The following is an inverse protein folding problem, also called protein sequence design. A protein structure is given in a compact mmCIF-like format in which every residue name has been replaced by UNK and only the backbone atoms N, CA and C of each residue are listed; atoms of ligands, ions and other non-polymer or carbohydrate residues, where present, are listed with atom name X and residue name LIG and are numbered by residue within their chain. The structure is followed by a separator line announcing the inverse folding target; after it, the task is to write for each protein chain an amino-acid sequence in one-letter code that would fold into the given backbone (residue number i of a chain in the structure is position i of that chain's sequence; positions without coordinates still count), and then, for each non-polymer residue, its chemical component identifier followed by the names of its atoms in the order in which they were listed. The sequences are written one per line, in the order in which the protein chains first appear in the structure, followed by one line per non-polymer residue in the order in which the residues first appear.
data_IF_264854218808
#
_entry.id   IF_264854218808
#
_cell.length_a   1.000
_cell.length_b   1.000
_cell.length_c   1.000
_cell.angle_alpha   90.00
_cell.angle_beta   90.00
_cell.angle_gamma   90.00
#
_symmetry.space_group_name_H-M   'P 1'
#
loop_
_entity.id
_entity.type
_entity.pdbx_description
1 polymer ?
#
# COMPACT_ATOMS: atom_id res chain seq x y z
N UNK A 1 -19.78 62.86 -4.67
CA UNK A 1 -20.23 62.24 -5.45
C UNK A 1 -19.79 61.17 -5.10
N UNK A 2 -19.68 60.11 -4.39
CA UNK A 2 -19.41 58.50 -4.03
C UNK A 2 -20.37 57.58 -5.32
N UNK A 3 -19.34 57.09 -6.30
CA UNK A 3 -20.34 55.94 -6.94
C UNK A 3 -19.74 54.55 -5.94
N UNK A 4 -21.00 54.03 -5.51
CA UNK A 4 -21.06 52.95 -4.68
C UNK A 4 -21.19 51.99 -6.46
N UNK A 5 -20.23 51.02 -6.37
CA UNK A 5 -20.12 49.42 -7.65
C UNK A 5 -20.66 48.82 -6.68
N UNK A 6 -21.66 48.14 -6.44
CA UNK A 6 -22.35 47.03 -5.87
C UNK A 6 -21.61 45.80 -7.07
N UNK A 7 -20.99 44.98 -6.92
CA UNK A 7 -20.50 44.07 -6.86
C UNK A 7 -21.96 42.68 -6.86
N UNK A 8 -22.65 42.07 -7.67
CA UNK A 8 -23.53 41.57 -7.84
C UNK A 8 -22.20 39.84 -7.63
N UNK A 9 -22.50 39.17 -6.95
CA UNK A 9 -22.23 38.04 -6.52
C UNK A 9 -22.77 36.73 -7.17
N UNK A 10 -22.73 36.73 -8.65
CA UNK A 10 -23.77 35.37 -9.01
C UNK A 10 -23.71 34.16 -8.81
N UNK A 11 -24.12 33.29 -7.62
CA UNK A 11 -23.56 32.23 -7.25
C UNK A 11 -24.52 31.57 -8.50
N UNK A 12 -23.25 30.63 -8.80
CA UNK A 12 -23.38 29.62 -10.14
C UNK A 12 -23.96 28.22 -8.75
N UNK A 13 -25.36 28.41 -9.21
CA UNK A 13 -25.90 27.24 -8.70
C UNK A 13 -25.74 26.18 -9.35
N UNK A 14 -24.59 25.02 -9.65
CA UNK A 14 -25.07 23.73 -10.07
C UNK A 14 -25.75 22.90 -9.83
N UNK A 15 -26.11 22.54 -10.69
CA UNK A 15 -27.15 21.26 -10.62
C UNK A 15 -26.84 20.55 -9.50
N UNK A 16 -26.70 19.99 -8.50
CA UNK A 16 -26.13 18.46 -8.01
C UNK A 16 -26.76 17.60 -8.75
N UNK A 17 -26.60 17.24 -9.91
CA UNK A 17 -26.94 15.96 -10.22
C UNK A 17 -26.53 15.10 -9.15
N UNK A 18 -27.32 14.09 -8.51
CA UNK A 18 -26.91 13.31 -7.59
C UNK A 18 -26.83 12.10 -8.53
N UNK A 19 -25.26 12.18 -8.80
CA UNK A 19 -24.73 11.14 -9.38
C UNK A 19 -24.61 9.94 -8.10
N UNK A 20 -26.02 9.05 -8.14
CA UNK A 20 -25.60 7.62 -7.73
C UNK A 20 -24.85 6.60 -8.07
N UNK A 21 -23.73 7.20 -7.38
CA UNK A 21 -22.49 6.21 -7.04
C UNK A 21 -23.22 4.97 -7.07
N UNK A 22 -22.95 3.78 -7.92
CA UNK A 22 -23.62 2.78 -8.30
C UNK A 22 -22.14 2.38 -7.33
N UNK A 23 -22.41 1.61 -6.35
CA UNK A 23 -21.31 1.85 -5.20
C UNK A 23 -19.88 1.61 -5.56
N UNK A 24 -18.48 2.06 -5.05
CA UNK A 24 -17.27 1.54 -5.40
C UNK A 24 -17.21 0.29 -5.32
N UNK A 25 -16.39 -0.32 -6.54
CA UNK A 25 -16.32 -1.98 -6.30
C UNK A 25 -15.73 -1.95 -4.77
N UNK A 26 -16.12 -2.51 -3.94
CA UNK A 26 -15.67 -2.40 -3.12
C UNK A 26 -15.34 -4.29 -2.89
N UNK A 27 -14.15 -4.77 -2.45
CA UNK A 27 -13.40 -5.69 -2.20
C UNK A 27 -14.02 -6.76 -2.10
N UNK A 28 -14.10 -7.46 -3.37
CA UNK A 28 -14.55 -8.71 -3.12
C UNK A 28 -15.01 -9.35 -1.92
N UNK A 29 -16.33 -10.37 -2.10
CA UNK A 29 -16.39 -11.39 -0.88
C UNK A 29 -14.84 -12.18 -0.24
N UNK A 30 -13.92 -11.75 -1.17
CA UNK A 30 -12.52 -12.10 -0.72
C UNK A 30 -11.62 -11.05 -0.54
N UNK A 31 -10.97 -11.85 0.45
CA UNK A 31 -9.47 -10.48 0.95
C UNK A 31 -8.90 -9.94 0.05
N UNK A 32 -8.89 -9.24 0.11
CA UNK A 32 -7.77 -8.33 -0.79
C UNK A 32 -6.55 -7.42 0.13
N UNK A 33 -5.59 -7.98 -0.05
CA UNK A 33 -4.74 -7.52 0.73
C UNK A 33 -3.70 -6.41 0.31
N UNK A 34 -2.49 -5.90 1.11
CA UNK A 34 -1.56 -4.93 0.31
C UNK A 34 -0.02 -6.00 0.29
N UNK A 35 -0.60 -7.36 0.20
CA UNK A 35 1.09 -8.22 0.41
C UNK A 35 0.54 -9.55 -0.29
N UNK A 36 1.56 -10.18 -0.71
CA UNK A 36 2.86 -10.04 -0.38
C UNK A 36 4.09 -8.97 -1.32
N UNK A 37 3.37 -8.77 -2.15
CA UNK A 37 3.99 -7.63 -3.24
C UNK A 37 4.19 -6.50 -2.84
N UNK A 38 4.98 -5.50 -3.41
CA UNK A 38 5.07 -4.28 -2.91
C UNK A 38 4.33 -3.26 -3.43
N UNK A 39 2.85 -3.51 -4.57
CA UNK A 39 2.24 -3.07 -5.28
C UNK A 39 0.74 -3.22 -3.87
N UNK A 40 0.66 -2.01 -3.43
CA UNK A 40 -0.75 -1.84 -2.83
C UNK A 40 -2.43 -2.65 -3.45
N UNK A 41 -3.13 -3.61 -2.95
CA UNK A 41 -4.53 -3.03 -3.71
C UNK A 41 -5.06 -2.24 -4.17
N UNK A 42 -5.59 -1.72 -5.76
CA UNK A 42 -6.24 -0.92 -5.53
C UNK A 42 -7.56 -0.85 -5.13
N UNK A 43 -8.74 -1.78 -4.35
CA UNK A 43 -9.60 -2.06 -3.09
C UNK A 43 -9.65 -1.39 -2.26
N UNK A 44 -10.65 -0.98 -1.65
CA UNK A 44 -10.62 -0.69 -0.04
C UNK A 44 -11.10 -2.11 0.64
N UNK A 45 -11.00 -1.64 1.42
CA UNK A 45 -11.64 -2.76 2.49
C UNK A 45 -13.38 -2.35 2.83
N UNK A 46 -14.11 -3.45 2.79
CA UNK A 46 -15.55 -3.10 3.15
C UNK A 46 -15.74 -2.33 3.96
N UNK A 47 -17.11 -1.59 3.78
CA UNK A 47 -17.21 -0.62 5.21
C UNK A 47 -17.81 -1.70 6.31
N UNK A 48 -16.88 -1.39 7.41
CA UNK A 48 -17.50 -1.83 8.95
C UNK A 48 -16.45 -2.96 9.06
N UNK A 49 -16.02 -3.39 7.53
CA UNK A 49 -15.06 -4.33 7.94
C UNK A 49 -13.22 -4.19 8.53
N UNK A 50 -12.69 -4.78 9.18
CA UNK A 50 -11.35 -4.61 10.00
C UNK A 50 -10.25 -5.42 9.12
N UNK A 51 -9.30 -5.73 8.55
CA UNK A 51 -8.14 -6.32 8.14
C UNK A 51 -7.04 -6.17 8.93
N UNK A 52 -6.32 -7.11 8.83
CA UNK A 52 -4.88 -7.18 9.73
C UNK A 52 -3.98 -7.88 8.80
N UNK A 53 -2.84 -7.15 8.23
CA UNK A 53 -2.03 -8.26 7.48
C UNK A 53 -0.57 -7.88 8.21
N UNK A 54 -0.10 -9.10 8.40
CA UNK A 54 1.46 -9.37 8.68
C UNK A 54 2.27 -10.16 8.34
N UNK A 55 3.88 -10.19 8.20
CA UNK A 55 4.42 -10.46 7.86
C UNK A 55 5.68 -10.24 8.26
N UNK A 56 7.16 -11.32 8.13
CA UNK A 56 8.16 -11.53 8.52
C UNK A 56 9.06 -11.64 7.09
N UNK A 57 10.12 -10.90 7.06
CA UNK A 57 10.74 -10.55 6.25
C UNK A 57 12.54 -11.07 6.24
N UNK A 58 13.38 -11.82 5.51
CA UNK A 58 14.64 -12.28 5.40
C UNK A 58 15.28 -11.80 4.24
N UNK A 59 16.25 -10.34 4.83
CA UNK A 59 16.89 -10.09 3.48
C UNK A 59 18.21 -9.98 4.12
N UNK A 60 19.05 -10.47 2.72
CA UNK A 60 20.74 -10.25 2.27
C UNK A 60 20.81 -9.02 1.43
N UNK A 61 21.99 -8.73 1.84
CA UNK A 61 23.09 -7.73 1.31
C UNK A 61 24.25 -8.27 0.83
N UNK A 62 25.06 -7.93 0.13
CA UNK A 62 26.02 -8.03 -0.22
C UNK A 62 27.44 -7.85 1.31
N UNK A 63 26.97 -6.50 2.23
CA UNK A 63 27.14 -6.59 3.56
C UNK A 63 26.95 -6.66 4.97
N UNK A 64 25.83 -7.36 4.70
CA UNK A 64 24.94 -7.71 5.96
C UNK A 64 24.03 -8.55 5.41
N UNK A 65 23.14 -9.30 6.91
CA UNK A 65 21.72 -9.78 7.22
C UNK A 65 20.63 -9.25 7.48
N UNK A 66 19.73 -9.43 7.48
CA UNK A 66 18.41 -8.55 8.86
C UNK A 66 17.11 -9.68 8.42
N UNK A 67 16.63 -8.99 9.61
CA UNK A 67 15.39 -9.67 9.85
C UNK A 67 14.10 -8.61 10.24
N UNK A 68 13.57 -8.70 9.30
CA UNK A 68 11.87 -7.71 10.27
C UNK A 68 11.18 -8.64 9.70
N UNK A 69 10.03 -7.63 10.97
CA UNK A 69 8.69 -7.64 11.25
C UNK A 69 7.97 -7.38 12.27
N UNK A 70 6.78 -7.20 12.89
CA UNK A 70 5.84 -7.76 12.12
C UNK A 70 5.48 -7.40 10.61
N UNK A 71 5.79 -6.26 10.36
CA UNK A 71 5.01 -5.38 9.22
C UNK A 71 3.76 -5.31 8.91
N UNK A 72 3.08 -5.31 10.37
CA UNK A 72 1.57 -5.28 10.65
C UNK A 72 1.18 -4.19 9.97
N UNK A 73 -0.08 -4.29 9.32
CA UNK A 73 -0.88 -3.10 8.68
C UNK A 73 -2.22 -3.38 9.07
N UNK A 74 -2.89 -2.22 9.33
CA UNK A 74 -4.11 -2.17 9.77
C UNK A 74 -5.13 -1.65 8.96
N UNK A 75 -6.03 -2.10 8.73
CA UNK A 75 -7.17 -1.25 7.45
C UNK A 75 -8.36 -1.29 7.29
N UNK A 76 -9.32 -0.39 7.69
CA UNK A 76 -10.53 -0.11 8.22
C UNK A 76 -11.58 0.75 7.41
N UNK A 77 -12.26 -0.46 6.62
CA UNK A 77 -13.14 0.40 6.00
C UNK A 77 -14.71 1.06 6.60
N UNK A 78 -14.21 2.46 6.60
CA UNK A 78 -14.92 3.23 7.26
C UNK A 78 -16.21 4.40 5.97
N UNK A 79 -16.37 4.28 5.00
CA UNK A 79 -17.20 4.01 3.86
C UNK A 79 -17.22 3.95 2.86
N UNK A 80 -18.14 3.65 2.04
CA UNK A 80 -17.58 2.90 0.43
C UNK A 80 -16.68 2.69 -0.58
N UNK A 81 -15.91 3.84 -0.39
CA UNK A 81 -15.23 4.24 -0.99
C UNK A 81 -13.67 4.45 -0.37
N UNK A 82 -13.38 4.47 1.02
CA UNK A 82 -12.65 5.10 2.12
C UNK A 82 -12.61 4.21 2.79
N UNK A 83 -10.97 3.79 3.38
CA UNK A 83 -10.41 3.35 4.19
C UNK A 83 -9.16 4.24 4.79
N UNK A 84 -9.12 3.41 6.64
CA UNK A 84 -8.30 3.74 7.23
C UNK A 84 -7.04 2.83 7.41
N UNK A 85 -6.02 3.43 6.82
CA UNK A 85 -4.48 1.96 7.24
C UNK A 85 -3.96 2.96 8.40
N UNK A 86 -3.49 1.78 8.96
CA UNK A 86 -2.36 2.40 9.93
C UNK A 86 -1.17 1.03 9.67
N UNK A 87 -0.22 1.50 9.59
CA UNK A 87 1.43 0.54 9.80
C UNK A 87 1.48 0.80 11.05
N UNK A 88 1.78 -0.32 11.63
CA UNK A 88 2.79 -0.23 12.42
C UNK A 88 3.84 -0.49 12.93
N UNK A 89 4.85 0.17 13.70
CA UNK A 89 6.12 -0.63 13.62
C UNK A 89 6.64 -1.88 13.71
N UNK A 90 7.48 -1.76 12.68
CA UNK A 90 7.88 -3.16 12.06
C UNK A 90 9.72 -2.68 12.90
N UNK A 91 9.87 -4.16 13.60
CA UNK A 91 11.07 -4.30 14.23
C UNK A 91 12.37 -4.64 13.27
N UNK A 92 13.12 -3.95 12.52
CA UNK A 92 14.59 -4.39 11.92
C UNK A 92 15.65 -5.04 12.85
N UNK A 93 15.87 -5.89 12.61
CA UNK A 93 16.98 -6.80 13.40
C UNK A 93 18.04 -6.73 12.70
N UNK A 94 19.46 -6.29 12.41
CA UNK A 94 20.70 -5.99 11.65
C UNK A 94 21.08 -7.78 12.47
N UNK A 95 21.31 -8.90 11.91
CA UNK A 95 21.65 -9.75 12.31
C UNK A 95 22.90 -9.99 12.11
N UNK A 96 23.31 -9.42 10.77
CA UNK A 96 25.07 -9.56 10.77
C UNK A 96 25.42 -8.03 9.23
N UNK A 97 26.89 -7.83 10.20
CA UNK A 97 27.47 -6.82 9.08
C UNK A 97 27.04 -5.23 9.69
N UNK A 98 27.29 -4.26 9.07
CA UNK A 98 27.35 -2.98 9.46
C UNK A 98 25.83 -2.60 9.14
N UNK A 99 25.16 -2.10 10.18
CA UNK A 99 23.73 -1.63 9.95
C UNK A 99 23.18 -1.37 11.48
N UNK A 100 22.13 -0.69 11.32
CA UNK A 100 21.16 -0.31 13.09
C UNK A 100 20.14 -1.15 12.89
N UNK A 101 19.70 -1.84 13.71
CA UNK A 101 18.52 -2.38 14.53
C UNK A 101 17.55 -1.39 15.62
N UNK A 102 16.15 -1.43 15.09
CA UNK A 102 15.43 -0.65 15.64
C UNK A 102 13.80 -0.91 14.96
N UNK A 103 13.59 -0.07 15.28
CA UNK A 103 12.05 0.04 15.21
C UNK A 103 11.25 1.25 13.51
N UNK A 104 10.81 1.09 13.26
CA UNK A 104 9.65 1.61 12.20
C UNK A 104 8.89 3.13 12.68
N UNK A 105 8.50 3.66 12.00
CA UNK A 105 7.82 4.84 12.34
C UNK A 105 6.33 4.34 12.41
N UNK A 106 4.97 4.55 13.15
CA UNK A 106 3.78 4.43 12.53
C UNK A 106 3.64 5.13 11.44
N UNK A 107 2.69 4.39 10.89
CA UNK A 107 1.92 4.97 9.49
C UNK A 107 0.75 4.71 8.98
N UNK A 108 0.07 6.35 9.91
CA UNK A 108 -1.78 6.37 9.45
C UNK A 108 -1.75 6.78 7.78
N UNK A 109 -2.65 6.66 7.31
CA UNK A 109 -2.83 6.36 6.07
C UNK A 109 -4.65 6.52 5.89
N UNK A 110 -4.85 7.28 4.32
CA UNK A 110 -6.28 7.21 4.05
C UNK A 110 -6.47 6.86 2.97
N UNK A 111 -7.10 5.66 2.47
CA UNK A 111 -6.95 5.49 1.09
C UNK A 111 -8.15 5.59 0.23
N UNK A 112 -8.89 6.28 -0.72
CA UNK A 112 -9.74 6.55 -1.67
C UNK A 112 -9.41 5.75 -2.67
N UNK A 113 -10.74 5.20 -3.00
CA UNK A 113 -10.92 3.85 -4.42
C UNK A 113 -11.75 4.79 -5.38
N UNK A 114 -10.68 5.46 -6.44
CA UNK A 114 -11.85 6.70 -7.20
C UNK A 114 -12.34 5.10 -7.97
N UNK A 115 -13.78 5.45 -8.36
CA UNK A 115 -14.57 4.49 -9.06
C UNK A 115 -13.73 4.35 -10.35
N UNK A 116 -13.95 3.29 -11.24
CA UNK A 116 -13.73 2.42 -11.64
C UNK A 116 -13.65 3.69 -13.58
N UNK A 117 -12.63 3.99 -14.07
CA UNK A 117 -12.20 4.71 -15.27
C UNK A 117 -12.52 3.72 -16.12
N UNK A 118 -12.71 4.35 -17.19
CA UNK A 118 -13.00 4.12 -18.88
C UNK A 118 -11.99 2.84 -18.88
N UNK A 119 -12.61 1.32 -19.03
CA UNK A 119 -11.50 0.50 -19.47
C UNK A 119 -11.58 -0.33 -18.45
N UNK A 120 -12.35 -0.48 -17.37
CA UNK A 120 -12.46 -1.59 -16.65
C UNK A 120 -11.02 -1.14 -15.38
N UNK A 121 -10.22 -0.22 -15.47
CA UNK A 121 -9.42 0.05 -14.33
C UNK A 121 -9.42 0.36 -12.97
N UNK A 122 -9.09 -0.54 -11.77
CA UNK A 122 -9.93 -0.05 -10.43
C UNK A 122 -8.70 1.05 -10.03
N UNK A 123 -8.62 2.34 -9.50
CA UNK A 123 -7.44 3.11 -9.21
C UNK A 123 -7.98 3.46 -7.71
N UNK A 124 -6.96 3.88 -7.06
CA UNK A 124 -7.21 4.08 -5.73
C UNK A 124 -5.94 5.34 -5.36
N UNK A 125 -5.95 5.97 -4.59
CA UNK A 125 -5.26 7.05 -4.34
C UNK A 125 -4.71 7.32 -2.33
N UNK A 126 -3.51 7.26 -2.23
CA UNK A 126 -3.21 6.52 -0.86
C UNK A 126 -2.60 8.24 -0.24
N UNK A 127 -3.38 8.74 0.75
CA UNK A 127 -2.41 9.47 1.57
C UNK A 127 -1.85 9.20 2.95
N UNK A 128 -1.09 9.13 2.98
CA UNK A 128 -0.04 8.75 4.63
C UNK A 128 1.10 9.28 4.84
N UNK A 129 1.48 9.20 6.19
CA UNK A 129 2.55 9.99 6.74
C UNK A 129 3.09 8.98 7.73
N UNK A 130 4.12 8.86 7.93
CA UNK A 130 5.03 8.27 8.73
C UNK A 130 5.90 9.13 9.99
N UNK A 131 5.14 9.05 11.11
CA UNK A 131 5.40 10.24 12.28
C UNK A 131 6.36 9.39 13.08
N UNK A 132 7.14 10.22 13.59
CA UNK A 132 8.61 9.91 13.98
C UNK A 132 8.15 9.43 15.45
N UNK A 133 7.60 8.26 15.76
CA UNK A 133 8.14 7.73 17.14
C UNK A 133 9.19 6.64 17.05
N UNK A 134 9.24 5.97 15.35
CA UNK A 134 10.76 4.56 15.42
C UNK A 134 12.06 5.38 16.35
N UNK A 135 12.91 4.37 15.65
CA UNK A 135 14.38 4.51 16.36
C UNK A 135 14.44 5.61 15.02
N UNK A 136 15.36 6.73 15.82
CA UNK A 136 16.24 7.62 14.66
C UNK A 136 16.88 6.85 13.36
N UNK A 137 17.26 5.63 14.07
CA UNK A 137 18.76 5.19 13.44
C UNK A 137 17.73 4.63 12.29
N UNK A 138 16.65 4.38 12.20
CA UNK A 138 16.00 3.56 10.97
C UNK A 138 15.06 4.41 10.47
N UNK A 139 14.35 5.73 10.98
CA UNK A 139 13.02 5.81 10.90
C UNK A 139 13.21 7.59 11.20
N UNK A 140 14.51 7.97 11.26
CA UNK A 140 15.12 9.38 11.44
C UNK A 140 14.02 10.12 11.82
N UNK A 141 14.02 11.82 12.37
CA UNK A 141 13.41 12.27 13.22
C UNK A 141 11.97 13.01 13.07
N UNK A 142 11.69 13.03 11.62
CA UNK A 142 10.95 14.42 10.85
C UNK A 142 10.03 13.44 10.74
N UNK A 143 8.63 13.89 10.49
CA UNK A 143 7.41 13.43 9.53
C UNK A 143 7.64 12.88 7.98
N UNK A 144 7.25 11.36 7.74
CA UNK A 144 7.57 11.19 6.20
C UNK A 144 5.81 11.06 5.60
N UNK A 145 5.68 12.36 4.77
CA UNK A 145 4.32 12.52 3.92
C UNK A 145 4.61 11.72 2.86
N UNK A 146 4.15 10.29 2.45
CA UNK A 146 3.98 9.88 1.37
C UNK A 146 2.41 9.86 0.38
N UNK A 147 2.59 9.77 -0.75
CA UNK A 147 0.88 9.58 -1.90
C UNK A 147 1.93 8.19 -2.60
N UNK A 148 0.23 7.55 -2.70
CA UNK A 148 0.88 6.19 -3.55
C UNK A 148 -0.55 6.00 -4.47
N UNK A 149 -0.24 5.78 -5.84
CA UNK A 149 -1.47 5.68 -6.58
C UNK A 149 -1.49 4.16 -7.06
N UNK A 150 -1.75 3.15 -6.45
CA UNK A 150 -2.35 1.46 -6.68
C UNK A 150 -3.13 1.76 -7.95
N UNK A 151 -2.99 0.82 -8.95
CA UNK A 151 -4.16 0.51 -9.94
C UNK A 151 -3.81 -1.09 -10.29
N UNK A 152 -5.36 -1.24 -10.60
CA UNK A 152 -5.56 -2.88 -11.25
C UNK A 152 -5.97 -2.98 -12.50
N UNK A 153 -5.86 -4.03 -13.40
CA UNK A 153 -6.47 -3.95 -14.88
C UNK A 153 -7.07 -5.79 -14.41
N UNK A 154 -7.94 -6.30 -14.31
CA UNK A 154 -8.12 -7.88 -15.14
C UNK A 154 -8.49 -7.89 -16.30
N UNK A 155 -7.63 -8.93 -16.35
CA UNK A 155 -7.78 -9.77 -17.90
C UNK A 155 -8.26 -10.89 -17.94
N UNK A 156 -8.06 -11.25 -19.08
CA UNK A 156 -8.68 -12.81 -19.25
C UNK A 156 -7.87 -14.18 -18.47
N UNK A 157 -9.16 -15.25 -18.73
CA UNK A 157 -8.29 -16.13 -18.13
C UNK A 157 -7.45 -16.43 -16.68
N UNK A 158 -8.03 -15.62 -15.78
CA UNK A 158 -7.65 -15.33 -14.46
C UNK A 158 -6.44 -14.67 -14.23
N UNK A 159 -5.33 -14.16 -15.05
CA UNK A 159 -5.06 -13.07 -15.48
C UNK A 159 -5.12 -11.49 -15.10
N UNK A 160 -4.13 -10.84 -14.05
CA UNK A 160 -4.46 -9.73 -13.73
C UNK A 160 -2.74 -8.83 -13.81
N UNK A 161 -3.26 -7.78 -14.45
CA UNK A 161 -1.70 -6.99 -14.02
C UNK A 161 -2.23 -5.60 -13.27
N UNK A 162 -1.29 -5.09 -12.42
CA UNK A 162 -1.08 -4.16 -11.19
C UNK A 162 -0.26 -3.76 -11.12
N UNK A 163 -0.04 -2.58 -10.71
CA UNK A 163 0.96 -1.22 -10.61
C UNK A 163 0.38 -0.10 -9.13
N UNK A 164 1.65 0.26 -9.16
CA UNK A 164 1.36 1.50 -8.23
C UNK A 164 2.85 2.63 -8.63
N UNK A 165 2.38 3.86 -8.28
CA UNK A 165 3.24 4.81 -8.42
C UNK A 165 3.64 5.51 -6.89
N UNK A 166 4.33 5.62 -6.10
CA UNK A 166 4.83 6.21 -4.82
C UNK A 166 5.78 7.21 -4.70
N UNK A 167 5.16 8.42 -3.89
CA UNK A 167 6.34 9.41 -3.96
C UNK A 167 6.34 9.78 -2.03
N UNK A 168 7.34 9.18 -1.87
CA UNK A 168 7.77 9.81 -0.24
C UNK A 168 8.65 10.83 -0.18
N UNK A 169 8.64 11.46 1.09
CA UNK A 169 8.89 12.82 1.08
C UNK A 169 10.12 12.81 2.50
N UNK A 170 10.71 13.12 2.66
CA UNK A 170 11.98 12.70 3.22
C UNK A 170 12.69 13.65 4.42
N UNK A 171 12.68 13.54 5.64
CA UNK A 171 13.22 14.84 6.32
C UNK A 171 14.50 15.29 5.83
N UNK A 172 15.02 15.99 6.65
CA UNK A 172 16.29 16.60 6.66
C UNK A 172 17.72 15.67 6.96
N UNK A 173 16.99 14.96 7.59
CA UNK A 173 18.38 14.09 7.95
C UNK A 173 18.25 12.78 7.32
N UNK A 174 18.04 12.54 5.98
CA UNK A 174 17.73 11.87 5.45
C UNK A 174 18.99 12.70 3.85
N UNK A 175 19.98 11.55 3.31
CA UNK A 175 20.57 12.20 2.26
C UNK A 175 19.91 11.95 1.06
N UNK A 176 18.68 11.20 0.71
CA UNK A 176 17.86 11.48 -0.59
C UNK A 176 16.40 12.13 0.29
N UNK A 177 16.06 13.39 -0.82
CA UNK A 177 14.80 13.91 0.52
C UNK A 177 13.41 13.52 -0.33
N UNK A 178 13.74 12.93 -1.29
CA UNK A 178 12.32 12.24 -2.41
C UNK A 178 12.48 11.18 -2.17
N UNK A 179 11.96 9.79 -2.84
CA UNK A 179 11.98 8.66 -3.24
C UNK A 179 11.23 8.26 -4.24
N UNK A 180 11.14 8.12 -5.36
CA UNK A 180 10.18 7.73 -6.62
C UNK A 180 10.03 6.40 -6.23
N UNK A 181 8.81 5.74 -5.93
CA UNK A 181 8.82 4.40 -6.27
C UNK A 181 7.63 3.77 -7.28
N UNK A 182 8.24 2.64 -8.31
CA UNK A 182 7.40 2.24 -9.27
C UNK A 182 7.24 0.90 -8.96
N UNK A 183 6.44 0.43 -8.89
CA UNK A 183 5.87 -1.38 -9.54
C UNK A 183 5.04 -1.67 -10.43
N UNK A 184 5.32 -2.59 -11.13
CA UNK A 184 4.42 -3.70 -11.80
C UNK A 184 4.16 -4.99 -11.54
N UNK A 185 3.00 -5.12 -11.58
CA UNK A 185 2.90 -7.27 -11.08
C UNK A 185 2.05 -7.26 -12.35
N UNK A 186 2.34 -8.61 -12.53
CA UNK A 186 1.47 -9.70 -13.55
C UNK A 186 1.44 -10.80 -12.40
N UNK A 187 0.04 -10.99 -12.30
CA UNK A 187 -0.45 -12.39 -11.39
C UNK A 187 -1.11 -13.12 -12.53
N UNK A 188 -1.16 -14.22 -11.58
CA UNK A 188 -2.11 -15.57 -12.59
C UNK A 188 -2.95 -16.58 -11.15
N UNK A 189 -4.40 -16.46 -11.59
CA UNK A 189 -4.65 -17.17 -10.60
C UNK A 189 -4.64 -18.53 -11.16
N UNK A 190 -4.63 -19.67 -10.77
CA UNK A 190 -4.02 -21.44 -10.84
C UNK A 190 -5.34 -21.89 -10.71
N UNK A 191 -5.99 -21.47 -9.30
CA UNK A 191 -6.98 -22.23 -8.90
C UNK A 191 -8.09 -20.73 -8.34
N UNK A 192 -8.95 -21.41 -7.61
CA UNK A 192 -10.01 -20.07 -6.83
C UNK A 192 -9.13 -19.90 -5.56
N UNK A 193 -8.50 -20.61 -4.61
CA UNK A 193 -7.95 -20.35 -3.59
C UNK A 193 -6.34 -19.81 -3.63
N UNK A 194 -5.45 -20.31 -5.17
CA UNK A 194 -4.21 -20.19 -5.26
C UNK A 194 -3.89 -19.07 -6.49
N UNK A 195 -2.98 -18.27 -6.09
CA UNK A 195 -2.56 -17.69 -7.35
C UNK A 195 -0.76 -17.33 -7.45
N UNK A 196 -0.39 -17.26 -8.30
CA UNK A 196 1.21 -16.52 -8.18
C UNK A 196 1.33 -15.26 -8.97
N UNK A 197 2.31 -14.62 -8.86
CA UNK A 197 2.58 -12.96 -9.33
C UNK A 197 4.09 -13.10 -9.56
N UNK A 198 4.51 -12.44 -10.41
CA UNK A 198 5.91 -11.59 -10.70
C UNK A 198 5.47 -10.23 -10.59
N UNK A 199 6.60 -9.05 -9.93
CA UNK A 199 6.64 -7.83 -9.77
C UNK A 199 8.17 -7.23 -10.29
N UNK A 200 7.90 -6.30 -10.86
CA UNK A 200 8.84 -5.59 -10.80
C UNK A 200 8.76 -4.37 -10.11
N UNK A 201 9.99 -3.89 -8.74
CA UNK A 201 9.81 -3.19 -7.89
C UNK A 201 11.32 -2.08 -8.45
N UNK A 202 11.18 -0.81 -8.56
CA UNK A 202 12.22 0.30 -8.64
C UNK A 202 11.52 1.61 -7.81
N UNK A 203 12.85 1.86 -6.65
CA UNK A 203 12.78 2.79 -6.14
C UNK A 203 14.06 3.58 -6.71
N UNK A 204 13.81 4.86 -7.33
CA UNK A 204 14.72 5.98 -7.56
C UNK A 204 14.73 7.07 -6.29
N UNK A 205 15.69 6.93 -5.75
CA UNK A 205 16.44 8.13 -4.49
C UNK A 205 16.48 8.99 -5.32
N UNK A 206 16.52 10.28 -4.88
CA UNK A 206 16.82 11.50 -5.37
C UNK A 206 18.17 12.04 -4.86
N UNK A 207 19.26 11.92 -6.19
CA UNK A 207 20.43 12.48 -5.78
C UNK A 207 21.58 10.97 -5.59
N UNK A 208 20.31 9.74 -5.90
CA UNK A 208 21.48 8.10 -5.90
C UNK A 208 20.84 7.54 -6.66
N UNK A 209 21.82 6.22 -7.11
CA UNK A 209 21.30 5.38 -8.03
C UNK A 209 20.13 4.37 -7.41
N UNK A 210 19.43 4.03 -8.57
CA UNK A 210 18.49 2.92 -8.25
C UNK A 210 18.18 1.88 -7.61
N UNK A 211 17.53 1.27 -6.74
CA UNK A 211 17.61 0.21 -6.58
C UNK A 211 16.14 -0.59 -6.77
N UNK A 212 16.56 -2.11 -7.84
CA UNK A 212 15.45 -2.73 -8.37
C UNK A 212 15.44 -3.66 -7.74
N UNK A 213 14.19 -4.55 -7.43
CA UNK A 213 14.18 -5.88 -7.94
C UNK A 213 13.16 -6.97 -8.73
N UNK A 214 13.22 -8.03 -8.64
CA UNK A 214 12.24 -9.03 -9.14
C UNK A 214 11.85 -9.66 -8.24
N UNK A 215 10.85 -9.46 -7.91
CA UNK A 215 9.97 -10.28 -6.81
C UNK A 215 9.19 -11.06 -7.49
N UNK A 216 8.73 -12.39 -6.59
CA UNK A 216 7.99 -13.34 -7.33
C UNK A 216 7.49 -14.08 -5.64
N UNK A 217 6.25 -14.34 -6.00
CA UNK A 217 5.30 -15.37 -4.73
C UNK A 217 4.16 -15.78 -4.97
N UNK A 218 3.62 -15.96 -4.10
CA UNK A 218 1.83 -17.28 -4.14
C UNK A 218 1.17 -16.61 -3.07
N UNK A 219 0.20 -16.53 -3.05
CA UNK A 219 -1.13 -16.40 -2.33
C UNK A 219 -1.76 -17.72 -2.17
N UNK A 220 -1.99 -18.23 -0.69
CA UNK A 220 -3.12 -19.23 -1.00
C UNK A 220 -4.29 -18.90 0.25
N UNK A 221 -5.61 -18.41 -0.27
CA UNK A 221 -6.34 -18.35 0.50
C UNK A 221 -7.20 -19.41 1.41
N UNK A 222 -6.78 -19.69 2.75
CA UNK A 222 -7.46 -20.31 3.72
C UNK A 222 -8.83 -20.64 3.50
N UNK A 223 -9.72 -19.46 3.91
CA UNK A 223 -11.09 -19.10 3.28
C UNK A 223 -11.28 -17.91 3.05
N UNK A 224 -12.10 -17.16 2.37
CA UNK A 224 -12.54 -16.04 1.94
C UNK A 224 -12.22 -14.87 2.51
N UNK A 225 -11.79 -14.60 3.77
CA UNK A 225 -11.27 -13.87 4.70
C UNK A 225 -9.54 -14.21 5.32
N UNK A 226 -9.21 -15.38 5.06
CA UNK A 226 -7.96 -15.40 5.19
C UNK A 226 -6.93 -15.71 4.62
N UNK A 227 -5.55 -15.39 4.44
CA UNK A 227 -5.26 -16.02 3.71
C UNK A 227 -3.79 -16.03 3.78
N UNK A 228 -2.85 -16.99 3.50
CA UNK A 228 -1.21 -16.96 3.71
C UNK A 228 -0.56 -16.66 2.82
N UNK A 229 0.62 -15.87 2.62
CA UNK A 229 1.71 -15.59 1.30
C UNK A 229 3.13 -15.95 1.45
N UNK A 230 3.75 -16.09 0.55
CA UNK A 230 5.42 -16.53 0.53
C UNK A 230 5.75 -15.63 -0.64
N UNK A 231 6.81 -15.33 -0.72
CA UNK A 231 7.49 -14.38 -1.85
C UNK A 231 9.20 -14.70 -1.72
N UNK A 232 9.87 -14.16 -2.98
CA UNK A 232 11.48 -13.78 -2.74
C UNK A 232 11.62 -13.15 -4.20
N UNK A 233 12.43 -11.87 -3.31
CA UNK A 233 12.38 -10.89 -4.39
C UNK A 233 14.39 -10.88 -4.34
N UNK A 234 14.81 -10.58 -5.69
CA UNK A 234 15.77 -10.76 -6.26
C UNK A 234 16.25 -9.34 -7.03
N UNK A 235 17.29 -9.22 -5.85
CA UNK A 235 18.05 -7.59 -6.36
C UNK A 235 18.30 -7.82 -8.14
N UNK A 236 18.16 -6.51 -8.78
CA UNK A 236 18.79 -6.46 -10.29
C UNK A 236 20.04 -5.30 -10.70
N UNK A 237 20.22 -5.05 -8.83
CA UNK A 237 21.55 -4.01 -9.09
C UNK A 237 22.15 -3.71 -7.84
N UNK A 238 22.96 -3.24 -7.72
CA UNK A 238 24.02 -3.74 -6.77
C UNK A 238 23.42 -2.86 -5.53
N UNK A 239 22.64 -1.78 -5.58
CA UNK A 239 21.85 -0.77 -4.54
C UNK A 239 21.04 -1.78 -3.79
N UNK A 240 20.33 -3.06 -4.76
CA UNK A 240 19.06 -3.46 -4.03
C UNK A 240 19.67 -4.50 -3.75
N UNK A 241 19.39 -5.07 -2.33
CA UNK A 241 19.49 -6.40 -1.56
C UNK A 241 19.56 -7.91 -3.30
N UNK A 242 20.72 -8.76 -2.10
CA UNK A 242 20.80 -9.63 -3.17
C UNK A 242 19.62 -10.27 -3.35
N UNK A 243 18.87 -10.65 -2.59
CA UNK A 243 17.46 -11.54 -2.21
C UNK A 243 16.82 -11.00 -0.73
N UNK A 244 15.17 -10.87 -0.97
CA UNK A 244 14.45 -11.26 0.21
C UNK A 244 13.67 -12.06 0.18
N UNK A 245 13.45 -12.64 1.35
CA UNK A 245 12.54 -13.99 1.53
C UNK A 245 11.88 -13.65 2.29
N UNK A 246 10.17 -13.98 2.25
CA UNK A 246 9.32 -13.19 3.22
C UNK A 246 7.77 -13.81 3.32
N UNK A 247 7.51 -14.40 4.68
CA UNK A 247 6.25 -14.95 4.57
C UNK A 247 5.04 -14.31 5.77
N UNK A 248 3.69 -14.76 4.95
CA UNK A 248 3.00 -13.11 5.74
C UNK A 248 1.44 -14.31 6.26
N UNK A 249 0.52 -13.73 6.59
CA UNK A 249 -0.60 -13.83 6.99
C UNK A 249 -1.47 -12.87 7.59
N UNK A 250 -2.52 -12.97 6.39
CA UNK A 250 -3.75 -11.65 6.80
C UNK A 250 -5.32 -12.40 6.73
N UNK A 251 -5.72 -11.73 7.52
CA UNK A 251 -7.41 -11.96 7.88
C UNK A 251 -8.53 -10.55 8.06
N UNK A 252 -9.66 -10.92 7.70
CA UNK A 252 -10.42 -9.59 7.77
C UNK A 252 -11.28 -10.66 8.58
N UNK A 253 -12.13 -9.33 9.65
CA UNK A 253 -13.73 -9.47 10.37
C UNK A 253 -14.29 -8.23 9.77
N UNK A 254 -15.33 -9.12 9.00
CA UNK A 254 -16.13 -8.07 8.61
C UNK A 254 -17.58 -7.63 9.39
N UNK A 255 -18.72 -6.72 9.16
CA UNK A 255 -19.63 -6.59 9.87
C UNK A 255 -19.64 -6.32 11.23
N UNK A 256 -18.66 -5.00 11.45
CA UNK A 256 -18.10 -4.56 12.90
C UNK A 256 -19.10 -3.80 13.22
N UNK A 257 -19.30 -2.32 12.27
CA UNK A 257 -20.46 -1.85 12.25
C UNK A 257 -21.74 -1.94 12.30
N UNK A 258 -22.18 -3.09 12.01
CA UNK A 258 -23.85 -3.95 11.52
C UNK A 258 -24.47 -4.05 12.74
N UNK A 259 -24.31 -2.73 13.52
CA UNK A 259 -25.32 -2.01 14.84
C UNK A 259 -26.65 -2.69 14.12
N UNK A 260 -27.44 -3.34 15.31
CA UNK A 260 -28.73 -3.11 15.53
C UNK A 260 -29.45 -2.13 14.92
N UNK A 261 -30.36 -2.10 13.60
CA UNK A 261 -31.22 -1.27 13.30
C UNK A 261 -32.43 -1.26 14.78
N UNK A 262 -32.29 -0.12 15.19
CA UNK A 262 -33.12 -0.10 16.32
C UNK A 262 -34.57 0.49 15.72
#
# INVERSE_FOLDING_TARGET
MLLARCLLLSALILPSTEARSEGCPTAKDEIATDRPDVTNSSLVVPTGSLQNENGVNFSMRDDGRAIDGTNSRWRLGIAPCLEVLVDLPTYFANVQGPGNSGFTNVSPALKWQISPVPGKIDLSAVFGMGLPTGSVAIAGRGVQPYVQFPWSWELHDGWSVSGMFTEFFRPSDFTAKRITETTFVLEKELTEDFSVFTEYVGDYPEGAGPSVLLNSGAVYHITRTQQVDLHIAFGLNHNAPAYIFGVGYSFRLDGLFAGKRL
#
